data_IF_268675721788
#
_entry.id   IF_268675721788
#
_cell.length_a   1.000
_cell.length_b   1.000
_cell.length_c   1.000
_cell.angle_alpha   90.00
_cell.angle_beta   90.00
_cell.angle_gamma   90.00
#
_symmetry.space_group_name_H-M   'P 1'
#
loop_
_entity.id
_entity.type
_entity.pdbx_description
1 polymer ?
#
# COMPACT_ATOMS: atom_id res chain seq x y z
N UNK A 1 -9.64 10.05 -79.85
CA UNK A 1 -9.60 8.98 -79.20
C UNK A 1 -8.74 9.97 -78.31
N UNK A 2 -9.37 10.33 -76.97
CA UNK A 2 -9.62 11.45 -75.59
C UNK A 2 -9.28 10.34 -74.54
N UNK A 3 -8.34 10.65 -74.20
CA UNK A 3 -8.05 9.83 -72.16
C UNK A 3 -8.11 10.54 -71.16
N UNK A 4 -8.78 10.31 -70.29
CA UNK A 4 -9.48 10.70 -69.19
C UNK A 4 -8.10 10.13 -68.26
N UNK A 5 -7.72 11.00 -67.35
CA UNK A 5 -6.67 10.72 -66.44
C UNK A 5 -7.58 10.77 -65.36
N UNK A 6 -7.93 9.82 -64.50
CA UNK A 6 -8.42 9.96 -63.32
C UNK A 6 -7.57 10.50 -61.89
N UNK A 7 -6.97 11.21 -61.63
CA UNK A 7 -6.69 11.65 -60.50
C UNK A 7 -7.07 11.10 -58.76
N UNK A 8 -6.89 10.19 -58.52
CA UNK A 8 -7.41 9.41 -57.16
C UNK A 8 -6.76 10.15 -56.08
N UNK A 9 -6.99 11.51 -55.32
CA UNK A 9 -6.71 11.86 -54.05
C UNK A 9 -7.01 11.22 -52.80
N UNK A 10 -5.81 10.59 -52.35
CA UNK A 10 -5.65 9.72 -50.93
C UNK A 10 -5.88 10.84 -50.06
N UNK A 11 -7.26 10.72 -49.31
CA UNK A 11 -6.56 11.63 -47.74
C UNK A 11 -6.20 10.61 -46.95
N UNK A 12 -4.84 11.00 -46.22
CA UNK A 12 -4.52 10.30 -45.21
C UNK A 12 -5.01 11.00 -43.87
N UNK A 13 -5.75 9.99 -43.50
CA UNK A 13 -6.16 10.78 -42.05
C UNK A 13 -4.86 10.05 -40.91
N UNK A 14 -4.10 11.00 -40.80
CA UNK A 14 -3.07 11.02 -39.79
C UNK A 14 -3.93 11.19 -38.28
N UNK A 15 -4.16 9.85 -37.81
CA UNK A 15 -4.70 9.13 -36.65
C UNK A 15 -3.78 9.69 -35.11
N UNK A 16 -3.64 11.23 -34.57
CA UNK A 16 -2.95 11.07 -33.46
C UNK A 16 -3.58 10.28 -32.15
N UNK A 17 -3.09 8.92 -32.04
CA UNK A 17 -3.15 8.64 -30.94
C UNK A 17 -2.37 8.72 -29.52
N UNK A 18 -2.72 9.95 -28.72
CA UNK A 18 -1.58 10.48 -27.37
C UNK A 18 -2.41 9.38 -27.11
N UNK A 19 -1.34 8.55 -26.61
CA UNK A 19 -1.49 7.42 -25.33
C UNK A 19 -0.40 8.19 -24.11
N UNK A 20 -1.21 8.98 -23.58
CA UNK A 20 -0.49 9.78 -22.46
C UNK A 20 -1.37 8.26 -21.01
N UNK A 21 0.09 6.91 -20.76
CA UNK A 21 0.22 7.11 -20.04
C UNK A 21 0.55 7.64 -18.82
N UNK A 22 -0.31 8.09 -17.87
CA UNK A 22 0.06 8.93 -16.44
C UNK A 22 0.48 7.15 -15.84
N UNK A 23 1.20 8.00 -15.05
CA UNK A 23 1.33 6.90 -13.57
C UNK A 23 0.17 5.99 -13.62
N UNK A 24 0.08 4.74 -13.41
CA UNK A 24 -0.71 3.84 -13.01
C UNK A 24 -0.85 3.99 -12.06
N UNK A 25 -1.63 5.38 -11.03
CA UNK A 25 -1.70 5.41 -9.46
C UNK A 25 -3.77 4.57 -9.45
N UNK A 26 -2.91 3.36 -9.31
CA UNK A 26 -4.24 2.11 -8.97
C UNK A 26 -5.10 3.03 -7.84
N UNK A 27 -5.84 3.16 -8.71
CA UNK A 27 -6.96 3.70 -7.14
C UNK A 27 -7.37 2.89 -6.14
N UNK A 28 -7.44 2.79 -5.07
CA UNK A 28 -8.35 1.90 -4.31
C UNK A 28 -9.65 1.32 -4.48
N UNK A 29 -9.41 -0.06 -4.72
CA UNK A 29 -10.85 -0.50 -4.80
C UNK A 29 -11.81 -0.41 -3.24
N UNK A 30 -12.57 -0.30 -3.44
CA UNK A 30 -13.23 -0.06 -2.40
C UNK A 30 -13.94 -1.58 -2.63
N UNK A 31 -14.07 -2.33 -1.39
CA UNK A 31 -14.91 -3.62 -1.02
C UNK A 31 -15.44 -3.32 -0.29
N UNK A 32 -16.64 -3.96 -0.33
CA UNK A 32 -18.16 -3.56 0.97
C UNK A 32 -17.65 -5.05 1.20
N UNK A 33 -17.65 -5.43 2.50
CA UNK A 33 -17.73 -6.73 3.16
C UNK A 33 -18.86 -6.49 4.50
N UNK A 34 -19.80 -7.10 3.58
CA UNK A 34 -20.78 -7.18 4.72
C UNK A 34 -20.25 -8.32 5.87
N UNK A 35 -20.52 -7.85 6.97
CA UNK A 35 -20.61 -8.54 8.36
C UNK A 35 -21.59 -7.88 9.21
N UNK A 36 -22.19 -9.56 9.42
CA UNK A 36 -23.69 -9.91 10.14
C UNK A 36 -24.96 -8.60 9.09
N UNK A 37 -25.92 -9.09 9.62
CA UNK A 37 -27.28 -8.47 9.28
C UNK A 37 -27.36 -6.82 9.84
N UNK A 38 -26.70 -6.36 10.33
CA UNK A 38 -26.99 -4.67 11.01
C UNK A 38 -25.91 -3.84 10.93
N UNK A 39 -24.56 -4.10 10.04
CA UNK A 39 -23.63 -3.09 9.88
C UNK A 39 -22.76 -3.04 8.80
N UNK A 40 -22.81 -2.72 7.38
CA UNK A 40 -22.04 -2.56 6.20
C UNK A 40 -21.08 -1.45 6.60
N UNK A 41 -20.10 -2.29 6.51
CA UNK A 41 -18.35 -2.02 6.24
C UNK A 41 -18.30 -1.39 5.04
N UNK A 42 -17.96 -0.46 5.07
CA UNK A 42 -16.85 -0.09 3.85
C UNK A 42 -15.22 0.03 4.01
N UNK A 43 -14.70 -1.01 3.24
CA UNK A 43 -13.01 -1.34 3.81
C UNK A 43 -12.46 -0.85 2.36
N UNK A 44 -12.13 0.11 2.28
CA UNK A 44 -10.84 0.41 1.08
C UNK A 44 -9.32 -0.24 1.69
N UNK A 45 -9.32 -1.84 0.88
CA UNK A 45 -8.29 -2.68 0.88
C UNK A 45 -7.74 -1.98 -0.66
N UNK A 46 -6.46 -1.19 -0.12
CA UNK A 46 -5.55 -1.46 -0.96
C UNK A 46 -4.66 -1.97 -1.11
N UNK A 47 -4.69 -2.69 -2.70
CA UNK A 47 -4.35 -3.85 -2.42
C UNK A 47 -2.76 -3.34 -3.04
N UNK A 48 -1.91 -3.59 -2.41
CA UNK A 48 -0.53 -3.95 -2.40
C UNK A 48 0.20 -2.86 -3.03
N UNK A 49 0.11 -1.72 -2.60
CA UNK A 49 0.92 -0.47 -2.93
C UNK A 49 2.42 -0.58 -3.94
N UNK A 50 2.28 -0.64 -4.74
CA UNK A 50 3.33 -0.72 -5.48
C UNK A 50 4.41 0.29 -5.86
N UNK A 51 5.46 0.77 -5.81
CA UNK A 51 6.10 2.06 -5.76
C UNK A 51 7.41 2.19 -6.44
N UNK A 52 7.91 2.68 -7.36
CA UNK A 52 9.16 2.86 -7.92
C UNK A 52 10.21 3.43 -6.92
N UNK A 53 11.55 2.95 -6.64
CA UNK A 53 12.57 3.40 -6.06
C UNK A 53 13.70 3.65 -6.53
N UNK A 54 14.12 4.82 -6.92
CA UNK A 54 15.42 5.32 -7.29
C UNK A 54 16.81 4.66 -6.58
N UNK A 55 16.89 3.23 -6.32
CA UNK A 55 18.12 2.82 -6.02
C UNK A 55 18.27 1.38 -5.93
N UNK A 56 19.64 0.74 -6.30
CA UNK A 56 19.78 -0.78 -6.36
C UNK A 56 18.78 -1.82 -5.34
N UNK A 57 18.63 -2.49 -5.08
CA UNK A 57 17.75 -3.77 -4.09
C UNK A 57 18.20 -3.43 -3.10
N UNK A 58 19.35 -3.99 -3.24
CA UNK A 58 20.21 -3.94 -1.41
C UNK A 58 20.21 -2.84 -1.17
N UNK A 59 20.22 -1.84 -1.63
CA UNK A 59 20.86 -0.15 -1.20
C UNK A 59 19.16 0.17 -0.52
N UNK A 60 18.08 -0.41 -1.02
CA UNK A 60 16.67 -0.10 -0.74
C UNK A 60 16.37 -1.06 0.21
N UNK A 61 17.20 -1.71 0.43
CA UNK A 61 16.52 -2.88 1.77
C UNK A 61 16.96 -2.72 2.75
N UNK A 62 17.99 -2.24 3.09
CA UNK A 62 18.95 -1.51 4.22
C UNK A 62 18.56 -0.61 4.52
N UNK A 63 17.96 0.42 3.70
CA UNK A 63 17.25 1.57 4.22
C UNK A 63 15.52 1.08 4.86
N UNK A 64 14.78 0.29 3.81
CA UNK A 64 13.91 -0.55 4.63
C UNK A 64 13.66 -0.79 5.91
N UNK A 65 14.98 -1.68 6.48
CA UNK A 65 14.94 -1.97 7.35
C UNK A 65 14.98 -0.78 8.94
N UNK A 66 15.59 0.34 8.35
CA UNK A 66 15.72 1.88 9.20
C UNK A 66 14.25 1.93 9.70
N UNK A 67 13.69 2.39 8.42
CA UNK A 67 11.61 2.75 8.44
C UNK A 67 11.49 2.00 9.54
N UNK A 68 11.26 0.84 9.35
CA UNK A 68 10.59 -0.60 10.08
C UNK A 68 11.05 -0.23 11.43
N UNK A 69 12.18 -0.05 11.86
CA UNK A 69 12.83 -0.11 13.12
C UNK A 69 12.26 1.39 13.79
N UNK A 70 12.48 2.30 12.95
CA UNK A 70 11.48 3.68 13.56
C UNK A 70 9.91 4.37 13.31
N UNK A 71 9.08 2.74 12.88
CA UNK A 71 7.52 2.42 12.89
C UNK A 71 7.54 1.42 14.41
N UNK A 72 8.35 1.16 14.75
CA UNK A 72 8.49 0.67 16.01
C UNK A 72 8.03 -1.41 15.77
N UNK A 73 7.90 -1.79 14.39
CA UNK A 73 7.72 -3.24 14.19
C UNK A 73 8.85 -3.79 14.92
N UNK A 74 7.97 -4.88 15.56
CA UNK A 74 9.07 -6.03 16.35
C UNK A 74 9.76 -6.65 14.81
N UNK A 75 11.05 -7.42 15.49
CA UNK A 75 11.74 -8.10 14.32
C UNK A 75 11.15 -9.46 13.99
N UNK A 76 11.30 -9.90 12.57
CA UNK A 76 10.22 -10.77 12.09
C UNK A 76 11.67 -10.90 10.78
N UNK A 77 10.27 -11.25 9.94
CA UNK A 77 10.95 -12.04 8.70
C UNK A 77 11.94 -10.72 8.15
N UNK A 78 13.12 -11.63 7.98
CA UNK A 78 14.16 -10.63 7.21
C UNK A 78 15.05 -12.09 6.34
N UNK A 79 14.43 -11.23 5.08
CA UNK A 79 15.08 -12.75 3.79
C UNK A 79 15.61 -10.97 2.79
N UNK A 80 16.97 -11.12 2.78
CA UNK A 80 17.69 -10.00 0.84
C UNK A 80 17.85 -10.81 0.61
N UNK A 81 17.73 -12.03 0.38
CA UNK A 81 17.50 -12.92 -0.96
C UNK A 81 16.41 -12.91 -1.97
N UNK A 82 15.35 -12.39 -1.20
CA UNK A 82 14.30 -12.24 -1.80
C UNK A 82 13.71 -11.11 -1.72
N UNK A 83 14.45 -10.04 -0.99
CA UNK A 83 13.96 -8.86 -0.43
C UNK A 83 12.82 -8.68 0.41
N UNK A 84 12.55 -9.40 1.53
CA UNK A 84 11.69 -9.57 2.25
C UNK A 84 12.18 -9.11 3.82
N UNK A 85 11.10 -7.86 3.96
CA UNK A 85 11.31 -7.60 4.99
C UNK A 85 10.24 -7.08 5.76
N UNK A 86 9.71 -7.38 7.42
CA UNK A 86 8.80 -7.13 8.06
C UNK A 86 8.52 -7.85 8.87
N UNK A 87 7.04 -8.33 9.56
CA UNK A 87 6.39 -9.04 10.77
C UNK A 87 5.03 -9.21 10.71
N UNK A 88 4.66 -10.45 10.55
CA UNK A 88 3.43 -11.14 9.63
C UNK A 88 2.87 -11.47 11.05
N UNK A 89 3.02 -11.39 12.56
CA UNK A 89 2.23 -11.84 13.28
C UNK A 89 2.71 -10.77 14.58
N UNK A 90 2.03 -9.51 14.85
CA UNK A 90 2.55 -8.82 15.70
C UNK A 90 1.26 -8.01 16.41
N UNK A 91 1.09 -7.48 17.76
CA UNK A 91 -0.21 -6.97 18.01
C UNK A 91 0.00 -5.23 18.38
N UNK A 92 -0.77 -4.28 18.72
CA UNK A 92 -0.70 -3.34 18.98
C UNK A 92 -1.99 -2.65 19.79
N UNK A 93 -1.55 -1.77 20.48
CA UNK A 93 -2.80 -1.65 21.18
C UNK A 93 -2.57 0.64 21.28
N UNK A 94 -3.85 0.87 20.63
CA UNK A 94 -4.36 2.28 20.60
C UNK A 94 -4.13 3.20 19.67
N UNK A 95 -2.24 2.59 19.70
CA UNK A 95 -1.15 3.79 19.02
C UNK A 95 -0.25 2.81 18.41
N UNK A 96 0.39 3.12 16.84
CA UNK A 96 1.17 2.48 16.01
C UNK A 96 2.08 3.95 15.37
N UNK A 97 3.28 3.86 15.70
CA UNK A 97 4.06 4.89 14.74
C UNK A 97 3.83 5.99 15.55
N UNK A 98 3.75 6.27 16.58
CA UNK A 98 3.33 7.31 17.00
C UNK A 98 1.78 8.64 16.96
N UNK A 99 1.31 7.30 16.24
CA UNK A 99 -0.35 7.90 16.11
C UNK A 99 -1.23 7.13 16.52
N UNK A 100 -2.82 7.47 16.13
CA UNK A 100 -3.74 6.95 16.66
C UNK A 100 -3.70 5.47 15.44
N UNK A 101 -4.08 4.63 16.04
CA UNK A 101 -4.25 3.14 14.90
C UNK A 101 -5.07 3.67 14.25
N UNK A 102 -6.46 4.25 14.12
CA UNK A 102 -7.40 4.66 13.59
C UNK A 102 -6.58 5.68 12.51
N UNK A 103 -5.86 5.66 12.35
CA UNK A 103 -5.05 6.79 11.07
C UNK A 103 -4.94 5.55 10.12
N UNK A 104 -4.35 4.69 10.48
CA UNK A 104 -3.59 3.31 9.69
C UNK A 104 -4.54 2.53 8.71
N UNK A 105 -5.72 2.76 9.87
CA UNK A 105 -6.91 1.19 9.78
C UNK A 105 -8.37 1.46 10.42
N UNK A 106 -9.11 0.90 9.48
CA UNK A 106 -10.60 1.18 9.77
C UNK A 106 -11.24 -0.40 10.61
N UNK A 107 -11.29 -0.09 11.55
CA UNK A 107 -12.14 -1.72 12.52
C UNK A 107 -13.61 -0.73 12.14
N UNK A 108 -14.42 -0.23 11.86
CA UNK A 108 -15.72 0.14 12.39
C UNK A 108 -15.72 1.15 13.41
N UNK A 109 -16.86 1.50 14.10
CA UNK A 109 -17.24 2.17 14.99
C UNK A 109 -17.46 1.20 16.43
N UNK A 110 -17.27 1.51 17.52
CA UNK A 110 -17.54 1.10 18.71
C UNK A 110 -18.88 2.53 19.58
N UNK A 111 -19.20 1.91 20.95
CA UNK A 111 -20.14 2.85 21.71
C UNK A 111 -18.69 4.01 22.21
N UNK A 112 -17.57 3.55 22.06
CA UNK A 112 -16.74 4.06 22.79
C UNK A 112 -15.48 4.97 21.63
N UNK A 113 -16.04 4.95 20.59
CA UNK A 113 -15.33 5.58 19.17
C UNK A 113 -14.55 4.12 18.64
N UNK A 114 -13.98 4.75 17.59
CA UNK A 114 -12.97 3.88 16.54
C UNK A 114 -12.26 2.75 17.27
N UNK A 115 -13.18 1.15 16.92
CA UNK A 115 -12.71 0.21 17.53
C UNK A 115 -10.85 0.00 17.03
N UNK A 116 -10.33 0.35 16.10
CA UNK A 116 -8.98 0.84 16.18
C UNK A 116 -8.37 1.21 17.12
N UNK A 117 -9.04 1.97 17.95
CA UNK A 117 -8.33 2.86 18.95
C UNK A 117 -8.21 2.30 20.40
N UNK A 118 -9.43 1.08 20.54
CA UNK A 118 -10.17 0.68 21.96
C UNK A 118 -9.68 -0.94 21.63
N UNK A 119 -9.56 -1.62 21.05
CA UNK A 119 -9.26 -2.92 20.81
C UNK A 119 -7.97 -3.37 20.45
N UNK A 120 -7.71 -4.64 20.83
CA UNK A 120 -6.37 -5.51 20.31
C UNK A 120 -5.91 -5.47 18.95
N UNK A 121 -5.43 -4.83 18.31
CA UNK A 121 -4.85 -4.98 16.69
C UNK A 121 -3.62 -5.68 16.38
N UNK A 122 -3.88 -6.76 15.58
CA UNK A 122 -3.42 -7.67 15.38
C UNK A 122 -2.59 -7.34 13.68
N UNK A 123 -1.93 -7.69 13.16
CA UNK A 123 -0.79 -6.84 12.65
C UNK A 123 -0.02 -7.54 11.74
N UNK A 124 -0.30 -7.73 10.75
CA UNK A 124 0.59 -8.40 9.65
C UNK A 124 0.62 -7.20 8.80
N UNK A 125 2.12 -6.93 8.78
CA UNK A 125 3.27 -6.20 7.57
C UNK A 125 4.34 -6.52 6.95
N UNK A 126 4.38 -6.38 5.73
CA UNK A 126 5.61 -6.75 4.73
C UNK A 126 5.97 -6.22 4.02
N UNK A 127 7.05 -5.93 3.75
CA UNK A 127 7.25 -5.07 2.50
C UNK A 127 8.29 -6.09 1.48
N UNK A 128 8.30 -6.08 0.31
CA UNK A 128 9.38 -6.97 -0.94
C UNK A 128 9.65 -5.72 -1.23
N UNK A 129 11.12 -5.57 -1.74
CA UNK A 129 12.01 -5.03 -2.38
C UNK A 129 12.33 -5.96 -3.38
N UNK A 130 11.76 -5.61 -5.31
CA UNK A 130 12.35 -6.43 -6.21
C UNK A 130 13.24 -5.45 -7.29
N UNK A 131 14.38 -6.07 -8.14
CA UNK A 131 15.13 -4.96 -9.03
C UNK A 131 13.60 -4.70 -10.06
N UNK A 132 13.63 -3.62 -10.56
CA UNK A 132 12.86 -2.69 -11.35
C UNK A 132 13.58 -3.00 -13.03
N UNK A 133 14.48 -3.75 -13.29
CA UNK A 133 15.43 -3.99 -14.26
C UNK A 133 16.13 -3.11 -15.12
N UNK A 134 16.18 -1.66 -14.41
CA UNK A 134 16.53 -0.77 -15.23
C UNK A 134 17.84 -0.29 -14.22
N UNK A 135 18.36 -0.81 -13.10
CA UNK A 135 18.97 -0.40 -12.46
C UNK A 135 18.22 0.16 -11.00
N UNK A 136 17.20 0.66 -10.68
CA UNK A 136 16.51 0.60 -9.59
C UNK A 136 15.68 -0.27 -9.08
N UNK A 137 14.70 -0.23 -8.09
CA UNK A 137 14.09 -1.35 -7.53
C UNK A 137 12.06 -1.05 -7.83
N UNK A 138 11.22 -1.98 -7.26
CA UNK A 138 10.24 -1.65 -7.00
C UNK A 138 9.59 -1.90 -5.30
N UNK A 139 9.23 -1.19 -4.05
CA UNK A 139 8.89 -1.41 -2.96
C UNK A 139 7.10 -1.84 -3.20
N UNK A 140 7.06 -3.36 -2.93
CA UNK A 140 5.75 -3.48 -2.60
C UNK A 140 5.42 -3.96 -1.09
N UNK A 141 4.06 -3.19 -0.59
CA UNK A 141 3.84 -3.22 0.46
C UNK A 141 2.15 -3.69 1.11
N UNK A 142 2.58 -4.98 2.05
CA UNK A 142 1.02 -5.44 1.78
C UNK A 142 0.87 -5.40 3.57
N UNK A 143 -0.29 -4.54 4.09
CA UNK A 143 -0.92 -4.53 5.17
C UNK A 143 -1.80 -4.84 5.68
N UNK A 144 -2.29 -5.94 6.53
CA UNK A 144 -3.46 -6.22 7.04
C UNK A 144 -3.74 -6.16 8.25
N UNK A 145 -4.56 -6.01 9.32
CA UNK A 145 -5.02 -6.16 10.25
C UNK A 145 -6.59 -6.82 11.02
N UNK A 146 -6.44 -7.27 12.14
CA UNK A 146 -7.46 -7.89 12.90
C UNK A 146 -7.54 -7.14 14.04
N UNK A 147 -8.77 -6.66 14.91
CA UNK A 147 -9.36 -6.10 16.04
C UNK A 147 -9.85 -7.42 16.84
N UNK A 148 -9.14 -7.54 18.27
CA UNK A 148 -9.92 -8.12 19.10
C UNK A 148 -10.58 -7.17 20.29
N UNK A 149 -12.04 -7.68 20.99
CA UNK A 149 -12.04 -6.95 21.73
C UNK A 149 -11.07 -7.71 23.11
N UNK A 150 -10.42 -6.60 23.82
CA UNK A 150 -9.88 -7.40 25.14
C UNK A 150 -10.60 -7.46 26.32
N UNK A 151 -12.12 -6.64 26.55
CA UNK A 151 -12.65 -6.67 27.52
C UNK A 151 -13.98 -8.01 27.62
N UNK A 152 -14.09 -8.52 26.40
CA UNK A 152 -15.03 -9.73 26.02
C UNK A 152 -14.29 -10.83 26.22
N UNK A 153 -14.72 -12.14 26.77
CA UNK A 153 -14.56 -13.75 25.88
C UNK A 153 -14.79 -14.21 24.87
N UNK A 154 -14.96 -13.34 23.77
CA UNK A 154 -14.73 -13.60 22.43
C UNK A 154 -13.35 -13.32 22.54
N UNK A 155 -13.38 -14.57 21.37
CA UNK A 155 -11.95 -14.93 20.82
C UNK A 155 -12.04 -14.54 19.17
N UNK A 156 -13.15 -13.77 18.44
CA UNK A 156 -13.32 -13.67 17.28
C UNK A 156 -12.78 -12.09 17.20
N UNK A 157 -12.40 -12.37 15.90
CA UNK A 157 -11.25 -10.78 15.20
C UNK A 157 -12.15 -10.67 14.08
N UNK A 158 -12.53 -9.08 14.26
CA UNK A 158 -13.57 -8.32 12.92
C UNK A 158 -11.93 -7.99 12.07
N UNK A 159 -11.92 -7.98 10.85
CA UNK A 159 -11.01 -7.75 9.68
C UNK A 159 -11.15 -6.21 9.92
N UNK A 160 -10.06 -5.40 9.78
CA UNK A 160 -10.00 -3.95 9.22
C UNK A 160 -9.34 -3.75 7.91
N UNK A 161 -9.85 -2.76 7.30
CA UNK A 161 -9.19 -2.07 6.38
C UNK A 161 -8.07 -0.91 6.58
N UNK A 162 -7.32 -1.64 5.85
CA UNK A 162 -6.30 -0.25 5.41
C UNK A 162 -6.48 1.49 4.98
N UNK A 163 -6.31 2.35 5.72
CA UNK A 163 -6.50 3.77 4.99
C UNK A 163 -5.67 3.63 4.30
N UNK A 164 -4.85 3.56 3.84
CA UNK A 164 -3.36 3.68 2.29
C UNK A 164 -2.19 4.28 3.50
N UNK A 165 -2.59 4.94 4.83
CA UNK A 165 -1.91 6.17 5.07
C UNK A 165 -0.20 4.93 5.74
N UNK A 166 -0.15 4.10 5.94
CA UNK A 166 1.12 3.28 6.85
C UNK A 166 2.02 3.12 5.68
N UNK A 167 1.76 2.63 4.22
CA UNK A 167 1.87 2.19 3.05
C UNK A 167 2.82 3.17 2.73
N UNK A 168 1.91 4.50 2.40
CA UNK A 168 2.63 5.44 2.09
C UNK A 168 3.91 6.40 2.69
N UNK A 169 3.82 6.47 4.31
CA UNK A 169 4.80 6.08 5.34
C UNK A 169 5.23 5.97 4.77
N UNK A 170 5.88 4.65 4.91
CA UNK A 170 6.64 3.38 4.74
C UNK A 170 7.59 4.26 3.12
N UNK A 171 6.79 3.97 2.29
CA UNK A 171 6.99 4.68 0.77
C UNK A 171 8.29 5.86 0.97
N UNK A 172 7.70 6.89 1.57
CA UNK A 172 8.11 8.47 1.77
C UNK A 172 9.12 8.08 2.86
N UNK A 173 9.37 7.84 3.77
CA UNK A 173 10.22 7.21 4.27
C UNK A 173 11.53 6.57 4.32
N UNK A 174 11.34 5.75 3.11
CA UNK A 174 12.34 4.90 2.46
C UNK A 174 12.91 6.20 1.20
N UNK A 175 11.96 6.21 0.36
CA UNK A 175 12.52 7.67 -0.13
C UNK A 175 13.42 8.57 0.46
N UNK A 176 12.89 9.39 1.49
CA UNK A 176 14.08 10.37 2.36
C UNK A 176 15.26 9.76 2.80
N UNK A 177 15.47 8.44 3.50
CA UNK A 177 16.54 7.76 3.85
C UNK A 177 17.11 7.59 2.30
N UNK A 178 17.05 7.28 1.10
CA UNK A 178 17.81 7.29 0.03
C UNK A 178 18.22 8.32 -0.48
N UNK A 179 17.88 9.26 -0.21
CA UNK A 179 17.91 10.99 -0.42
C UNK A 179 17.39 11.39 -1.91
N UNK A 180 16.43 10.69 -2.32
CA UNK A 180 15.56 10.32 -3.66
C UNK A 180 14.25 12.18 -3.59
N UNK A 181 14.32 12.63 -2.07
CA UNK A 181 12.94 13.45 -1.97
C UNK A 181 13.54 14.00 -1.08
N UNK A 182 13.99 15.66 -1.10
CA UNK A 182 14.33 16.67 -0.36
C UNK A 182 12.71 17.03 0.29
N UNK A 183 13.28 16.92 1.47
CA UNK A 183 12.65 17.42 2.71
C UNK A 183 11.41 18.86 2.39
N UNK A 184 10.49 19.06 2.20
CA UNK A 184 10.16 20.87 2.01
C UNK A 184 10.51 21.40 3.16
#
# INVERSE_FOLDING_TARGET
>A
MRRVSFLFLVLGMASCASSSRGPDVSLPSERTVAVDDQQVYRTTVLANAKAPVAAPPGRAFEALKKVYDELGVPPGTHDPSTGRYGNTDFYKTRRFANEAMSSFINCGESFTGPVANNYRIYISLLSVIRPDGKGGSELETAFTAKAQNMEGTSADRISCGSTGRLEERIRKSLLLKLGSVTEP
#
